data_IF_406256393806
#
_entry.id   IF_406256393806
#
_cell.length_a   1.000
_cell.length_b   1.000
_cell.length_c   1.000
_cell.angle_alpha   90.00
_cell.angle_beta   90.00
_cell.angle_gamma   90.00
#
_symmetry.space_group_name_H-M   'P 1'
#
loop_
_entity.id
_entity.type
_entity.pdbx_description
1 polymer ?
#
# COMPACT_ATOMS: atom_id res chain seq x y z
N UNK A 1 -5.08 -21.09 13.94
CA UNK A 1 -5.26 -19.77 14.17
C UNK A 1 -5.17 -18.65 12.59
N UNK A 2 -5.20 -19.57 12.01
CA UNK A 2 -5.09 -18.36 10.59
C UNK A 2 -6.33 -18.33 9.93
N UNK A 3 -7.69 -19.56 10.15
CA UNK A 3 -8.31 -18.99 9.92
C UNK A 3 -9.77 -18.55 10.22
N UNK A 4 -9.47 -17.81 11.59
CA UNK A 4 -10.00 -16.77 12.35
C UNK A 4 -9.91 -15.47 12.48
N UNK A 5 -8.80 -14.32 11.84
CA UNK A 5 -8.57 -13.21 11.46
C UNK A 5 -9.62 -13.28 10.37
N UNK A 6 -9.59 -14.03 9.10
CA UNK A 6 -10.13 -14.04 7.83
C UNK A 6 -12.07 -13.67 8.08
N UNK A 7 -12.42 -14.22 9.69
CA UNK A 7 -14.12 -14.31 9.76
C UNK A 7 -14.42 -12.95 10.55
N UNK A 8 -13.06 -12.32 11.18
CA UNK A 8 -13.42 -11.41 12.65
C UNK A 8 -13.10 -9.98 12.24
N UNK A 9 -12.35 -9.57 11.03
CA UNK A 9 -12.19 -8.16 10.65
C UNK A 9 -13.32 -7.75 10.03
N UNK A 10 -13.84 -6.74 11.46
CA UNK A 10 -15.08 -6.18 10.98
C UNK A 10 -14.43 -4.56 9.54
N UNK A 11 -14.27 -5.41 8.47
CA UNK A 11 -13.96 -4.43 7.36
C UNK A 11 -15.09 -3.21 7.87
N UNK A 12 -14.94 -2.07 7.85
CA UNK A 12 -15.78 -1.09 7.87
C UNK A 12 -17.43 -1.35 6.82
N UNK A 13 -17.04 -1.78 5.48
CA UNK A 13 -18.07 -1.90 4.62
C UNK A 13 -18.51 -3.32 4.15
N UNK A 14 -17.93 -4.40 5.54
CA UNK A 14 -18.44 -6.06 5.12
C UNK A 14 -19.84 -6.07 7.10
N UNK A 15 -21.06 -5.69 6.60
CA UNK A 15 -21.92 -6.21 7.55
C UNK A 15 -21.90 -7.68 7.81
N UNK A 16 -22.10 -8.16 9.08
CA UNK A 16 -22.54 -9.03 10.19
C UNK A 16 -21.25 -10.28 10.16
N UNK A 17 -21.30 -10.98 11.18
CA UNK A 17 -22.38 -11.43 12.48
C UNK A 17 -21.50 -11.78 13.41
N UNK A 18 -21.75 -12.20 14.90
CA UNK A 18 -20.56 -12.57 15.84
C UNK A 18 -21.36 -13.93 16.09
N UNK A 19 -20.10 -14.84 16.16
CA UNK A 19 -20.08 -16.00 17.17
C UNK A 19 -18.39 -16.49 17.09
N UNK A 20 -18.19 -17.34 18.42
CA UNK A 20 -18.73 -17.52 19.58
C UNK A 20 -17.62 -17.13 20.85
N UNK A 21 -18.06 -17.10 22.23
CA UNK A 21 -16.61 -17.36 22.68
C UNK A 21 -16.20 -18.65 23.71
N UNK A 22 -15.07 -18.58 23.43
CA UNK A 22 -14.67 -19.02 23.92
C UNK A 22 -12.85 -19.43 23.71
N UNK A 23 -11.97 -18.38 23.94
CA UNK A 23 -10.41 -18.76 23.94
C UNK A 23 -9.94 -17.08 24.94
N UNK A 24 -9.80 -16.96 26.10
CA UNK A 24 -9.33 -16.29 26.59
C UNK A 24 -8.39 -15.43 26.91
N UNK A 25 -7.02 -16.31 26.34
CA UNK A 25 -5.72 -16.03 26.43
C UNK A 25 -5.39 -15.58 24.99
N UNK A 26 -5.88 -15.84 23.82
CA UNK A 26 -5.69 -15.45 22.32
C UNK A 26 -6.23 -14.42 22.20
N UNK A 27 -7.59 -13.82 23.24
CA UNK A 27 -8.58 -12.48 23.18
C UNK A 27 -7.86 -11.14 22.89
N UNK A 28 -6.84 -10.89 23.87
CA UNK A 28 -6.53 -9.74 24.40
C UNK A 28 -5.47 -9.27 22.93
N UNK A 29 -4.47 -9.86 22.82
CA UNK A 29 -3.73 -9.67 21.41
C UNK A 29 -4.46 -9.44 20.03
N UNK A 30 -5.44 -10.52 20.18
CA UNK A 30 -6.32 -10.65 18.43
C UNK A 30 -7.18 -9.41 18.90
N UNK A 31 -7.65 -8.75 19.74
CA UNK A 31 -8.43 -7.78 19.74
C UNK A 31 -7.68 -6.32 19.90
N UNK A 32 -6.69 -6.46 20.65
CA UNK A 32 -5.62 -5.41 20.31
C UNK A 32 -5.43 -4.93 18.43
N UNK A 33 -4.97 -5.80 17.46
CA UNK A 33 -4.53 -5.99 16.44
C UNK A 33 -5.90 -5.36 15.70
N UNK A 34 -7.24 -6.13 15.97
CA UNK A 34 -8.32 -5.45 15.31
C UNK A 34 -8.92 -4.40 15.71
N UNK A 35 -8.50 -3.95 16.64
CA UNK A 35 -8.96 -2.27 17.20
C UNK A 35 -8.10 -1.19 16.42
N UNK A 36 -6.62 -1.63 16.27
CA UNK A 36 -5.80 -0.61 15.89
C UNK A 36 -5.94 -0.89 14.02
N UNK A 37 -6.39 -2.06 13.66
CA UNK A 37 -6.57 -1.96 12.33
C UNK A 37 -7.97 -1.18 12.26
N UNK A 38 -8.93 -1.54 12.78
CA UNK A 38 -10.07 -0.71 12.72
C UNK A 38 -10.05 0.89 12.75
N UNK A 39 -9.75 1.13 13.73
CA UNK A 39 -9.03 2.90 13.93
C UNK A 39 -8.09 3.29 13.19
N UNK A 40 -7.22 2.67 12.20
CA UNK A 40 -6.36 3.06 11.47
C UNK A 40 -7.50 3.46 10.47
N UNK A 41 -8.41 2.19 10.25
CA UNK A 41 -9.69 2.29 8.54
C UNK A 41 -10.11 3.54 8.77
N UNK A 42 -10.78 3.52 10.00
CA UNK A 42 -11.20 4.76 9.97
C UNK A 42 -10.51 6.19 9.97
N UNK A 43 -9.20 6.68 10.37
CA UNK A 43 -8.28 7.12 10.20
C UNK A 43 -8.42 7.36 8.57
N UNK A 44 -7.94 6.29 7.74
CA UNK A 44 -8.03 6.17 6.32
C UNK A 44 -9.30 6.99 5.62
N UNK A 45 -10.41 6.59 6.18
CA UNK A 45 -11.64 7.28 5.99
C UNK A 45 -11.69 8.27 5.60
N UNK A 46 -11.62 9.27 7.22
CA UNK A 46 -11.14 10.66 7.21
C UNK A 46 -10.51 11.50 6.62
N UNK A 47 -9.30 10.74 6.59
CA UNK A 47 -8.22 11.46 5.28
C UNK A 47 -8.67 10.84 3.73
N UNK A 48 -9.25 9.85 3.55
CA UNK A 48 -9.32 10.06 2.36
C UNK A 48 -10.33 10.73 1.52
N UNK A 49 -11.85 11.13 2.69
CA UNK A 49 -12.78 12.14 2.14
C UNK A 49 -12.17 13.86 2.47
N UNK A 50 -11.34 13.91 3.18
CA UNK A 50 -10.21 15.40 3.90
C UNK A 50 -9.71 15.81 2.34
N UNK A 51 -9.07 14.96 1.79
CA UNK A 51 -7.64 15.14 0.86
C UNK A 51 -8.17 15.15 -0.57
N UNK A 52 -9.32 13.53 -0.81
CA UNK A 52 -10.09 13.72 -2.18
C UNK A 52 -11.29 14.77 -2.57
N UNK A 53 -12.29 15.10 -1.25
CA UNK A 53 -12.94 15.59 -1.82
C UNK A 53 -13.19 17.13 -1.08
N UNK A 54 -12.22 17.87 0.10
CA UNK A 54 -12.13 18.87 0.70
C UNK A 54 -11.36 19.40 -0.16
N UNK A 55 -10.27 19.33 -0.11
CA UNK A 55 -8.97 19.76 -0.72
C UNK A 55 -8.44 20.09 -1.89
N UNK A 56 -8.19 21.35 -2.65
CA UNK A 56 -8.03 21.41 -3.99
C UNK A 56 -7.21 20.32 -4.49
N UNK A 57 -7.65 19.98 -5.76
CA UNK A 57 -7.21 19.10 -6.82
C UNK A 57 -5.76 18.97 -7.00
N UNK A 58 -5.17 20.58 -6.96
CA UNK A 58 -3.93 20.26 -7.30
C UNK A 58 -3.03 20.71 -6.19
N UNK A 59 -3.56 20.37 -4.88
CA UNK A 59 -2.94 20.46 -3.80
C UNK A 59 -2.08 18.88 -3.43
N UNK A 60 -0.48 18.90 -3.36
CA UNK A 60 0.09 18.05 -3.62
C UNK A 60 -0.38 16.89 -2.15
N UNK A 61 -0.28 15.75 -2.26
CA UNK A 61 -0.24 14.79 -1.37
C UNK A 61 0.06 14.54 -0.01
N UNK A 62 1.80 14.73 -0.78
CA UNK A 62 2.74 15.19 0.27
C UNK A 62 2.94 16.07 0.75
N UNK A 63 2.12 17.15 1.08
CA UNK A 63 2.25 18.38 1.69
C UNK A 63 0.67 18.26 2.33
N UNK A 64 -0.35 17.58 2.30
CA UNK A 64 -1.33 16.97 3.13
C UNK A 64 -1.22 16.27 4.24
N UNK A 65 -0.20 15.10 3.72
CA UNK A 65 0.14 14.21 4.48
C UNK A 65 1.69 14.85 5.00
N UNK A 66 2.16 15.44 6.23
CA UNK A 66 3.32 15.06 6.48
C UNK A 66 3.58 14.13 7.59
N UNK A 67 4.64 13.62 6.77
CA UNK A 67 5.30 12.20 7.33
C UNK A 67 5.82 11.84 8.51
N UNK A 68 5.71 11.57 9.61
CA UNK A 68 6.26 12.07 10.84
C UNK A 68 5.58 12.81 11.73
N UNK A 69 4.52 14.55 11.61
CA UNK A 69 3.99 14.82 12.10
C UNK A 69 2.84 14.21 12.72
N UNK A 70 2.08 13.32 12.10
CA UNK A 70 1.08 13.14 12.66
C UNK A 70 1.08 11.86 14.12
N UNK A 71 1.06 12.31 14.79
CA UNK A 71 1.62 11.61 16.17
C UNK A 71 0.51 10.46 16.62
N UNK A 72 -0.67 11.06 16.38
CA UNK A 72 -1.82 9.75 16.17
C UNK A 72 -1.72 8.56 15.36
N UNK A 73 -1.53 9.04 14.10
CA UNK A 73 -1.03 7.76 13.02
C UNK A 73 0.19 7.29 13.70
N UNK A 74 1.61 7.99 13.30
CA UNK A 74 2.46 7.41 14.46
C UNK A 74 2.70 6.44 15.40
N UNK A 75 1.40 6.73 16.35
CA UNK A 75 1.02 5.89 17.17
C UNK A 75 0.61 4.38 16.52
N UNK A 76 -0.40 4.49 16.00
CA UNK A 76 -0.92 3.49 15.33
C UNK A 76 0.27 2.01 14.65
N UNK A 77 0.83 3.08 13.67
CA UNK A 77 1.65 2.07 13.05
C UNK A 77 3.21 1.87 14.09
N UNK A 78 3.29 2.61 15.09
CA UNK A 78 3.69 1.81 15.99
C UNK A 78 3.15 0.48 16.87
N UNK A 79 2.22 0.76 17.37
CA UNK A 79 1.54 -0.54 17.24
C UNK A 79 1.16 -1.59 17.02
N UNK A 80 0.82 -1.50 15.83
CA UNK A 80 0.87 -2.24 14.67
C UNK A 80 1.85 -3.30 14.39
N UNK A 81 3.29 -2.00 13.90
CA UNK A 81 4.32 -2.94 13.90
C UNK A 81 4.91 -3.88 14.67
N UNK A 82 5.10 -3.48 16.26
CA UNK A 82 4.79 -4.65 17.14
C UNK A 82 3.90 -5.81 17.04
N UNK A 83 3.10 -5.49 17.01
CA UNK A 83 1.81 -6.55 16.67
C UNK A 83 2.21 -7.93 15.44
N UNK A 84 2.84 -7.07 14.51
CA UNK A 84 2.99 -7.64 13.15
C UNK A 84 3.97 -9.03 13.74
N UNK A 85 4.91 -8.78 14.04
CA UNK A 85 5.93 -9.65 14.90
C UNK A 85 5.17 -11.22 14.88
N UNK A 86 3.45 -11.20 15.03
CA UNK A 86 3.30 -12.70 15.61
C UNK A 86 2.32 -12.16 14.33
N UNK A 87 1.49 -11.46 13.82
CA UNK A 87 0.28 -11.50 12.84
C UNK A 87 0.58 -11.07 11.87
N UNK A 88 1.78 -10.71 11.09
CA UNK A 88 2.02 -9.81 9.89
C UNK A 88 1.13 -10.29 8.41
N UNK A 89 1.09 -11.77 8.30
CA UNK A 89 0.11 -12.23 7.11
C UNK A 89 -0.89 -12.12 6.88
N UNK A 90 -1.92 -11.81 8.16
CA UNK A 90 -3.10 -11.58 7.87
C UNK A 90 -3.44 -10.10 8.01
N UNK A 91 -2.56 -9.23 8.73
CA UNK A 91 -2.92 -8.05 8.46
C UNK A 91 -2.48 -7.59 6.98
N UNK A 92 -1.23 -8.65 6.42
CA UNK A 92 -0.92 -7.64 4.93
C UNK A 92 -2.03 -8.06 4.22
N UNK A 93 -3.06 -9.42 4.66
CA UNK A 93 -3.91 -9.75 3.70
C UNK A 93 -4.96 -8.77 3.96
N UNK A 94 -5.44 -8.48 4.82
CA UNK A 94 -6.52 -7.45 5.27
C UNK A 94 -6.42 -5.76 4.61
N UNK A 95 -4.83 -5.80 4.81
CA UNK A 95 -4.52 -4.29 4.39
C UNK A 95 -4.47 -4.50 2.88
N UNK A 96 -4.10 -5.66 2.12
CA UNK A 96 -4.31 -5.67 0.43
C UNK A 96 -5.78 -5.66 0.24
N UNK A 97 -6.87 -6.44 1.05
CA UNK A 97 -8.22 -6.11 0.43
C UNK A 97 -8.51 -4.70 0.49
N UNK A 98 -8.55 -4.04 1.40
CA UNK A 98 -9.16 -2.84 1.53
C UNK A 98 -8.08 -1.85 0.56
N UNK A 99 -6.88 -2.01 0.16
CA UNK A 99 -6.52 -1.27 -1.23
C UNK A 99 -7.39 -1.66 -2.13
N UNK A 100 -7.44 -2.68 -2.82
CA UNK A 100 -7.96 -3.47 -3.87
C UNK A 100 -9.32 -3.12 -3.97
N UNK A 101 -9.55 -2.71 -2.56
CA UNK A 101 -11.41 -2.15 -2.76
C UNK A 101 -11.27 -0.64 -3.05
N UNK A 102 -10.65 -0.28 -2.53
CA UNK A 102 -9.62 1.35 -2.93
C UNK A 102 -9.36 1.84 -4.51
N UNK A 103 -9.16 0.33 -5.12
CA UNK A 103 -8.89 0.93 -6.60
C UNK A 103 -9.91 0.32 -7.15
N UNK A 104 -11.25 -0.31 -6.79
CA UNK A 104 -12.18 -0.53 -7.50
C UNK A 104 -13.25 1.07 -7.85
N UNK A 105 -12.55 2.04 -7.47
CA UNK A 105 -13.38 3.54 -7.59
C UNK A 105 -13.38 3.33 -9.02
N UNK A 106 -14.84 3.35 -9.84
CA UNK A 106 -15.18 3.73 -11.41
C UNK A 106 -14.50 4.65 -11.58
N UNK A 107 -13.55 4.93 -12.67
CA UNK A 107 -13.07 5.98 -13.30
C UNK A 107 -13.92 6.42 -14.55
N UNK A 108 -15.08 5.72 -14.98
CA UNK A 108 -16.37 6.24 -16.00
C UNK A 108 -16.78 7.25 -16.00
N UNK A 109 -16.53 7.99 -14.80
CA UNK A 109 -17.16 9.39 -14.94
C UNK A 109 -16.02 10.26 -15.72
N UNK A 110 -16.87 11.95 -15.80
CA UNK A 110 -15.82 12.95 -16.64
C UNK A 110 -16.09 14.15 -15.21
N UNK A 111 -14.63 14.81 -15.87
CA UNK A 111 -14.46 15.98 -15.62
C UNK A 111 -14.14 16.15 -13.85
N UNK A 112 -14.23 17.17 -13.39
CA UNK A 112 -14.29 17.40 -11.88
C UNK A 112 -14.17 15.89 -11.11
N UNK A 113 -15.48 15.10 -11.24
CA UNK A 113 -15.92 14.10 -10.04
C UNK A 113 -14.84 12.60 -10.52
N UNK A 114 -14.62 12.34 -12.29
CA UNK A 114 -13.51 11.82 -12.22
C UNK A 114 -12.08 12.33 -11.55
N UNK A 115 -11.97 13.44 -11.41
CA UNK A 115 -10.42 13.57 -11.39
C UNK A 115 -10.37 14.20 -9.26
N UNK A 116 -11.82 13.78 -8.87
CA UNK A 116 -11.92 13.78 -7.02
C UNK A 116 -11.98 12.36 -6.74
N UNK A 117 -12.11 10.98 -7.78
CA UNK A 117 -12.17 9.65 -7.86
C UNK A 117 -10.76 9.49 -8.17
N UNK A 118 -9.86 9.53 -9.34
CA UNK A 118 -8.71 9.40 -9.01
C UNK A 118 -7.78 10.11 -8.38
N UNK A 119 -8.15 10.96 -7.53
CA UNK A 119 -7.15 12.16 -6.44
C UNK A 119 -7.41 10.74 -5.43
N UNK A 120 -8.64 9.90 -4.78
CA UNK A 120 -8.95 9.64 -3.77
C UNK A 120 -8.25 8.24 -4.12
N UNK A 121 -8.31 7.51 -4.81
CA UNK A 121 -7.08 6.15 -5.51
C UNK A 121 -5.82 6.47 -4.86
N UNK A 122 -5.15 7.49 -5.84
CA UNK A 122 -4.26 8.26 -5.09
C UNK A 122 -3.75 8.35 -3.80
N UNK A 123 -4.91 8.65 -2.94
CA UNK A 123 -4.75 8.96 -1.66
C UNK A 123 -4.38 7.61 -1.17
N UNK A 124 -5.67 6.93 -1.04
CA UNK A 124 -5.54 5.21 -0.44
C UNK A 124 -4.08 4.42 -0.82
N UNK A 125 -3.30 4.66 -2.14
CA UNK A 125 -2.57 4.54 -2.37
C UNK A 125 -1.03 4.52 -1.30
N UNK A 126 -1.16 5.81 -1.10
CA UNK A 126 -0.35 6.71 -0.39
C UNK A 126 -0.11 6.05 0.96
N UNK A 127 -1.45 6.07 1.47
CA UNK A 127 -1.52 5.41 2.43
C UNK A 127 -1.31 3.55 2.73
N UNK A 128 -1.59 2.99 1.85
CA UNK A 128 -1.28 1.67 1.44
C UNK A 128 -0.14 1.30 1.59
N UNK A 129 0.90 2.48 0.98
CA UNK A 129 2.86 2.42 1.32
C UNK A 129 3.10 2.98 2.43
N UNK A 130 2.45 3.49 3.13
CA UNK A 130 2.73 4.69 4.41
C UNK A 130 2.85 3.43 5.39
N UNK A 131 2.03 2.59 5.46
CA UNK A 131 1.76 1.48 6.34
C UNK A 131 2.44 -0.12 6.12
N UNK A 132 2.79 0.08 4.04
CA UNK A 132 3.56 -1.11 4.50
C UNK A 132 5.08 -0.76 4.43
N UNK A 133 5.50 0.17 4.11
CA UNK A 133 7.09 0.72 4.65
C UNK A 133 7.58 0.69 6.42
N UNK A 134 6.05 0.49 7.39
CA UNK A 134 6.16 0.35 8.48
C UNK A 134 6.62 -1.17 8.65
N UNK A 135 5.69 -1.95 8.41
CA UNK A 135 5.21 -3.63 8.61
C UNK A 135 5.91 -4.22 7.88
N UNK A 136 6.28 -4.20 6.81
CA UNK A 136 6.93 -4.89 5.92
C UNK A 136 8.75 -5.58 6.34
N UNK A 137 9.15 -4.39 7.59
CA UNK A 137 10.37 -4.87 8.23
C UNK A 137 10.36 -6.56 9.22
N UNK A 138 8.85 -6.58 8.95
CA UNK A 138 8.70 -8.11 10.31
C UNK A 138 8.73 -8.93 9.33
N UNK A 139 8.65 -8.81 8.47
CA UNK A 139 8.35 -10.18 7.17
C UNK A 139 9.66 -11.44 7.65
N UNK A 140 10.95 -10.77 8.10
CA UNK A 140 11.72 -12.03 8.73
C UNK A 140 11.22 -12.65 9.60
N UNK A 141 10.16 -12.89 10.45
CA UNK A 141 9.37 -13.48 11.43
C UNK A 141 8.35 -14.72 10.87
N UNK A 142 8.17 -14.23 9.05
CA UNK A 142 7.42 -14.88 8.49
C UNK A 142 7.87 -15.29 7.58
N UNK A 143 9.13 -15.65 7.07
CA UNK A 143 9.68 -15.98 5.80
C UNK A 143 8.57 -16.56 4.97
N UNK A 144 7.58 -17.75 5.12
CA UNK A 144 7.21 -18.73 4.18
C UNK A 144 5.52 -17.87 3.85
N UNK A 145 4.90 -17.41 5.24
CA UNK A 145 3.69 -17.16 5.27
C UNK A 145 3.28 -15.88 4.74
N UNK A 146 4.11 -15.19 4.30
CA UNK A 146 3.94 -13.76 3.75
C UNK A 146 4.09 -13.87 2.34
N UNK A 147 4.67 -15.15 1.52
CA UNK A 147 5.01 -15.21 0.00
C UNK A 147 4.13 -14.99 -1.05
N UNK A 148 2.85 -15.18 -0.62
CA UNK A 148 1.73 -15.14 -1.34
C UNK A 148 1.56 -13.37 -1.45
N UNK A 149 1.68 -12.80 -0.41
CA UNK A 149 1.21 -11.23 0.08
C UNK A 149 2.64 -10.33 -0.65
N UNK A 150 3.76 -10.79 -0.61
CA UNK A 150 5.15 -10.46 -1.11
C UNK A 150 4.77 -10.45 -2.41
N UNK A 151 4.83 -11.43 -3.46
CA UNK A 151 4.55 -11.52 -5.20
C UNK A 151 3.72 -10.34 -5.11
N UNK A 152 2.35 -10.27 -4.36
CA UNK A 152 1.64 -9.20 -4.65
C UNK A 152 1.90 -7.83 -4.54
N UNK A 153 2.20 -7.43 -3.53
CA UNK A 153 3.15 -6.04 -3.03
C UNK A 153 3.95 -5.76 -4.20
N UNK A 154 4.76 -6.64 -4.26
CA UNK A 154 6.14 -6.34 -5.26
C UNK A 154 5.45 -6.09 -6.71
N UNK A 155 4.27 -7.02 -7.09
CA UNK A 155 4.07 -6.56 -8.36
C UNK A 155 3.22 -5.24 -8.63
N UNK A 156 2.40 -5.11 -7.69
CA UNK A 156 1.36 -3.85 -7.44
C UNK A 156 2.43 -2.74 -7.88
N UNK A 157 3.66 -2.76 -6.67
CA UNK A 157 4.39 -1.70 -6.89
C UNK A 157 5.26 -1.44 -8.05
N UNK A 158 5.82 -2.23 -8.82
CA UNK A 158 6.19 -2.32 -10.00
C UNK A 158 4.80 -1.85 -11.47
N UNK A 159 3.66 -1.99 -11.20
CA UNK A 159 2.64 -1.09 -11.72
C UNK A 159 2.37 -0.24 -11.66
N UNK A 160 2.97 0.43 -10.63
CA UNK A 160 2.32 1.50 -9.89
C UNK A 160 3.76 2.36 -10.27
N UNK A 161 4.89 2.35 -10.17
CA UNK A 161 5.88 2.90 -10.53
C UNK A 161 6.20 3.13 -12.31
N UNK A 162 5.65 2.04 -12.90
CA UNK A 162 5.96 1.99 -14.33
C UNK A 162 4.95 3.29 -15.04
N UNK A 163 5.89 4.43 -15.95
CA UNK A 163 5.25 4.93 -17.02
C UNK A 163 4.01 4.86 -17.28
N UNK A 164 2.97 5.95 -16.76
CA UNK A 164 1.67 6.64 -16.96
C UNK A 164 1.66 7.55 -17.54
N UNK A 165 0.98 8.34 -18.88
CA UNK A 165 0.95 9.11 -19.63
C UNK A 165 0.04 10.02 -18.65
N UNK A 166 0.28 11.41 -19.24
CA UNK A 166 -0.27 12.61 -18.04
C UNK A 166 -1.65 12.84 -18.43
N UNK A 167 -2.37 12.33 -19.60
CA UNK A 167 -3.44 12.61 -20.00
C UNK A 167 -4.62 11.25 -19.02
N UNK A 168 -4.05 10.10 -18.38
CA UNK A 168 -4.48 9.48 -17.62
C UNK A 168 -4.88 10.09 -16.39
N UNK A 169 -4.16 11.15 -15.75
CA UNK A 169 -4.31 11.26 -14.45
C UNK A 169 -4.60 13.21 -14.64
N UNK A 170 -4.80 13.68 -15.73
CA UNK A 170 -4.68 14.63 -15.80
C UNK A 170 -4.33 15.82 -14.56
N UNK A 171 -4.66 16.49 -14.25
CA UNK A 171 -4.35 17.73 -13.28
C UNK A 171 -4.08 16.93 -11.35
N UNK A 172 -4.37 15.73 -11.34
CA UNK A 172 -3.67 14.58 -10.63
C UNK A 172 -2.43 13.83 -11.28
N UNK A 173 -1.87 14.34 -11.42
CA UNK A 173 -0.08 14.09 -12.34
C UNK A 173 0.82 13.82 -11.57
N UNK A 174 0.67 15.09 -11.06
CA UNK A 174 1.98 15.60 -9.98
C UNK A 174 2.01 14.13 -8.81
N UNK A 175 0.60 14.41 -8.24
CA UNK A 175 0.26 13.51 -7.26
C UNK A 175 0.48 11.60 -7.71
N UNK A 176 0.33 11.72 -8.78
CA UNK A 176 0.58 9.96 -9.25
C UNK A 176 1.69 9.94 -9.39
N UNK A 177 2.68 10.88 -9.53
CA UNK A 177 3.95 10.95 -9.73
C UNK A 177 4.68 10.29 -7.57
N UNK A 178 4.02 11.52 -7.16
CA UNK A 178 4.24 11.03 -5.67
C UNK A 178 4.13 9.46 -5.36
N UNK A 179 2.98 9.68 -5.56
CA UNK A 179 2.58 7.75 -5.14
C UNK A 179 3.72 6.60 -5.60
N UNK A 180 4.59 6.94 -7.06
CA UNK A 180 5.25 6.16 -7.50
C UNK A 180 6.27 6.17 -6.54
N UNK A 181 6.74 7.32 -6.05
CA UNK A 181 8.04 7.56 -5.27
C UNK A 181 7.78 7.15 -4.16
N UNK A 182 6.81 6.88 -3.54
CA UNK A 182 6.67 5.73 -2.19
C UNK A 182 6.36 4.18 -2.55
N UNK A 183 5.57 3.97 -3.47
CA UNK A 183 5.67 2.28 -3.87
C UNK A 183 7.24 2.21 -4.33
N UNK A 184 8.01 2.94 -5.11
CA UNK A 184 9.76 2.60 -4.71
C UNK A 184 10.14 2.38 -3.95
N UNK A 185 9.91 3.03 -2.15
CA UNK A 185 10.49 2.98 -1.43
C UNK A 185 9.91 1.49 -0.53
N UNK A 186 8.69 1.43 -1.09
CA UNK A 186 8.39 -0.33 -0.51
C UNK A 186 9.15 -1.27 -1.12
N UNK A 187 9.14 -1.31 -2.33
CA UNK A 187 10.51 -2.10 -2.77
C UNK A 187 11.59 -1.96 -2.40
N UNK A 188 12.32 -0.80 -2.03
CA UNK A 188 13.84 -0.72 -1.27
C UNK A 188 13.49 -1.10 0.03
N UNK A 189 12.22 -1.19 1.05
CA UNK A 189 12.53 -1.92 2.29
C UNK A 189 12.53 -3.94 1.69
N UNK A 190 11.58 -4.23 1.21
CA UNK A 190 11.74 -5.19 0.74
C UNK A 190 12.59 -6.16 -0.17
N UNK A 191 13.70 -5.25 -0.32
CA UNK A 191 15.37 -5.65 -0.96
C UNK A 191 15.87 -6.14 -0.10
N UNK A 192 16.40 -5.49 1.12
CA UNK A 192 16.64 -6.08 2.08
C UNK A 192 16.49 -7.79 2.73
N UNK A 193 15.11 -8.01 2.53
CA UNK A 193 14.70 -9.88 2.36
C UNK A 193 14.83 -10.28 1.21
N UNK A 194 14.01 -9.79 0.28
CA UNK A 194 13.48 -10.28 -1.20
C UNK A 194 14.11 -9.55 -2.53
N UNK A 195 15.73 -9.51 -1.92
CA UNK A 195 16.46 -8.25 -3.68
C UNK A 195 16.16 -9.58 -4.57
N UNK A 196 16.02 -10.92 -4.75
CA UNK A 196 16.31 -12.04 -5.69
C UNK A 196 14.88 -11.64 -6.48
N UNK A 197 13.73 -11.89 -6.10
CA UNK A 197 12.58 -11.39 -6.24
C UNK A 197 12.53 -9.95 -6.92
N UNK A 198 13.13 -9.30 -6.54
CA UNK A 198 12.91 -7.71 -6.79
C UNK A 198 13.92 -7.97 -8.41
N UNK A 199 14.67 -8.32 -8.15
CA UNK A 199 15.98 -8.42 -9.24
C UNK A 199 15.11 -9.32 -10.78
N UNK A 200 14.45 -10.07 -10.63
CA UNK A 200 13.39 -11.12 -11.44
C UNK A 200 12.44 -10.12 -11.94
N UNK A 201 11.94 -9.64 -11.04
CA UNK A 201 10.81 -8.53 -11.74
C UNK A 201 11.09 -7.02 -12.21
N UNK A 202 11.95 -6.91 -11.74
CA UNK A 202 12.69 -5.48 -12.56
C UNK A 202 13.41 -6.09 -14.04
N UNK A 203 14.21 -7.42 -14.13
CA UNK A 203 14.83 -7.74 -15.46
C UNK A 203 13.32 -8.17 -16.41
N UNK A 204 12.79 -8.68 -15.83
CA UNK A 204 11.26 -9.17 -16.84
C UNK A 204 10.72 -7.73 -16.86
N UNK A 205 10.08 -6.74 -16.27
CA UNK A 205 9.66 -5.07 -17.01
C UNK A 205 10.79 -4.94 -18.07
N UNK A 206 12.09 -4.74 -17.89
CA UNK A 206 12.79 -3.86 -18.61
C UNK A 206 13.30 -4.90 -19.96
N UNK A 207 12.87 -5.84 -19.81
CA UNK A 207 12.82 -6.78 -20.98
C UNK A 207 11.76 -6.91 -21.40
N UNK A 208 10.47 -6.71 -21.07
CA UNK A 208 8.91 -6.29 -22.01
C UNK A 208 9.33 -5.00 -22.31
N UNK A 209 10.24 -4.04 -21.85
CA UNK A 209 10.46 -2.55 -22.22
C UNK A 209 10.79 -2.57 -23.47
N UNK A 210 12.23 -3.58 -23.71
CA UNK A 210 13.01 -3.65 -24.96
C UNK A 210 12.84 -4.00 -26.13
N UNK A 211 11.29 -5.09 -26.04
CA UNK A 211 10.54 -5.70 -27.13
C UNK A 211 9.55 -4.40 -28.11
N UNK A 212 9.62 -3.30 -26.83
CA UNK A 212 8.50 -2.03 -27.81
C UNK A 212 9.49 -1.16 -28.70
N UNK A 213 8.92 -0.88 -29.94
CA UNK A 213 9.56 -0.04 -31.05
C UNK A 213 8.38 0.44 -31.79
N UNK A 214 9.42 2.17 -31.58
CA UNK A 214 10.45 2.55 -30.74
C UNK A 214 10.32 1.85 -29.08
N UNK A 215 11.67 1.70 -28.46
CA UNK A 215 11.42 1.97 -27.27
C UNK A 215 11.25 3.15 -26.54
N UNK A 216 10.27 2.71 -25.73
CA UNK A 216 9.43 4.14 -24.85
C UNK A 216 10.99 4.12 -23.86
N UNK A 217 11.38 5.48 -24.00
CA UNK A 217 12.34 5.85 -22.68
C UNK A 217 12.29 6.88 -21.32
N UNK A 218 10.96 6.89 -21.74
CA UNK A 218 10.18 6.92 -20.24
C UNK A 218 10.00 6.08 -19.39
N UNK A 219 9.25 5.14 -19.94
CA UNK A 219 9.09 4.00 -19.21
C UNK A 219 10.45 3.54 -18.38
N UNK A 220 11.15 3.31 -19.05
CA UNK A 220 13.08 3.24 -18.70
C UNK A 220 13.29 3.68 -17.48
N UNK A 221 13.19 5.21 -18.04
CA UNK A 221 14.08 6.22 -17.10
C UNK A 221 12.59 6.32 -15.42
N UNK A 222 11.31 5.02 -15.57
CA UNK A 222 10.46 5.39 -14.75
C UNK A 222 11.13 4.20 -14.03
N UNK A 223 11.70 2.91 -14.49
CA UNK A 223 11.56 1.91 -13.92
C UNK A 223 13.23 2.34 -13.07
N UNK A 224 14.11 2.90 -13.92
CA UNK A 224 15.29 3.56 -13.21
C UNK A 224 14.95 4.34 -11.73
N UNK A 225 14.00 4.82 -11.46
CA UNK A 225 13.80 5.77 -10.36
C UNK A 225 13.26 5.38 -9.74
N UNK A 226 12.11 3.90 -10.09
CA UNK A 226 11.60 3.12 -9.44
C UNK A 226 12.86 2.40 -8.35
N UNK A 227 13.80 1.95 -8.68
CA UNK A 227 15.00 1.59 -8.15
C UNK A 227 15.74 2.08 -7.31
N UNK A 228 15.58 3.30 -7.12
CA UNK A 228 16.87 4.05 -6.39
C UNK A 228 16.77 4.03 -5.05
N UNK A 229 15.70 3.49 -4.16
CA UNK A 229 15.75 2.62 -3.09
C UNK A 229 16.20 1.67 -2.97
N UNK A 230 16.31 0.67 -3.90
CA UNK A 230 16.95 -0.59 -3.94
C UNK A 230 18.35 -0.96 -3.32
N UNK A 231 18.62 -1.39 -2.25
CA UNK A 231 19.97 -1.12 -1.39
C UNK A 231 20.30 -3.15 -1.10
N UNK A 232 21.40 -3.08 -1.80
CA UNK A 232 22.04 -4.26 -1.69
C UNK A 232 22.73 -4.48 -0.59
N UNK A 233 22.78 -4.86 0.54
CA UNK A 233 23.72 -5.29 1.41
C UNK A 233 24.79 -6.59 0.86
N UNK A 234 25.73 -6.38 0.44
CA UNK A 234 27.02 -7.16 0.32
C UNK A 234 27.29 -7.32 1.74
N UNK A 235 27.60 -8.76 2.08
CA UNK A 235 27.70 -9.62 3.06
C UNK A 235 28.85 -10.41 2.60
#
# INVERSE_FOLDING_TARGET
MEEDLKSFIKLPWLKKHFSNSSDLEILPARYTVQYVMEEMFIYFEKRLTQIADEEPLDKLINKSFKRGEDSYLNSLLRTLFGLCETCLPSVLNVLIKWYEHQQRVSISQVGEVRDRAIKKTLVASYLFCVVLIEILLQVHFHPAECQTQINFIVGNSFNQISYKDQSVFGINYNNSLIVSEIFAEVIGVLSQTHCKLIQKYCIDNLNELRKEIPVNTHSVICLLMGMKYFRIKVI
#
